data_IF_282958502846
#
_entry.id   IF_282958502846
#
_cell.length_a   1.000
_cell.length_b   1.000
_cell.length_c   1.000
_cell.angle_alpha   90.00
_cell.angle_beta   90.00
_cell.angle_gamma   90.00
#
_symmetry.space_group_name_H-M   'P 1'
#
loop_
_entity.id
_entity.type
_entity.pdbx_description
1 polymer ?
#
# COMPACT_ATOMS: atom_id res chain seq x y z
N UNK A 1 7.16 -19.72 -4.71
CA UNK A 1 6.61 -18.71 -3.86
C UNK A 1 6.26 -19.79 -2.36
N UNK A 2 6.42 -19.30 -1.11
CA UNK A 2 5.24 -19.37 -0.44
C UNK A 2 4.96 -18.48 0.32
N UNK A 3 3.22 -18.44 0.11
CA UNK A 3 2.75 -17.44 0.82
C UNK A 3 2.35 -16.94 1.97
N UNK A 4 2.71 -18.17 2.96
CA UNK A 4 2.96 -18.43 4.51
C UNK A 4 4.45 -17.63 4.71
N UNK A 5 5.43 -17.76 3.74
CA UNK A 5 6.57 -17.35 3.99
C UNK A 5 7.02 -16.07 3.88
N UNK A 6 6.26 -15.45 2.76
CA UNK A 6 6.04 -13.92 2.45
C UNK A 6 6.16 -13.12 3.46
N UNK A 7 4.21 -13.37 4.20
CA UNK A 7 3.45 -13.10 5.39
C UNK A 7 4.54 -12.72 6.72
N UNK A 8 5.07 -13.93 6.90
CA UNK A 8 5.91 -14.29 8.03
C UNK A 8 6.79 -13.10 8.40
N UNK A 9 7.92 -13.09 6.71
CA UNK A 9 8.33 -11.77 6.54
C UNK A 9 7.63 -10.72 6.88
N UNK A 10 6.97 -10.06 6.12
CA UNK A 10 6.47 -8.58 6.09
C UNK A 10 5.44 -8.61 7.27
N UNK A 11 5.31 -9.56 8.57
CA UNK A 11 5.13 -9.59 9.93
C UNK A 11 6.23 -9.21 11.21
N UNK A 12 7.56 -9.43 10.67
CA UNK A 12 8.59 -9.22 11.30
C UNK A 12 9.04 -7.59 10.98
N UNK A 13 9.17 -6.80 10.01
CA UNK A 13 8.84 -6.02 9.05
C UNK A 13 8.09 -4.84 9.29
N UNK A 14 6.75 -5.39 9.60
CA UNK A 14 5.73 -4.12 9.97
C UNK A 14 5.25 -4.82 11.08
N UNK A 15 5.25 -5.08 12.28
CA UNK A 15 4.62 -5.77 12.97
C UNK A 15 3.38 -4.05 13.62
N UNK A 16 3.41 -3.30 13.61
CA UNK A 16 2.42 -2.84 13.75
C UNK A 16 1.53 -2.07 12.80
N UNK A 17 1.45 -3.11 11.74
CA UNK A 17 0.56 -2.58 10.37
C UNK A 17 -0.18 -3.90 10.12
N UNK A 18 -0.99 -4.63 11.19
CA UNK A 18 -2.06 -5.58 11.14
C UNK A 18 -3.13 -5.68 9.63
N UNK A 19 -3.70 -4.48 9.35
CA UNK A 19 -4.76 -4.44 8.39
C UNK A 19 -3.97 -4.27 7.03
N UNK A 20 -2.86 -4.24 6.52
CA UNK A 20 -1.75 -4.38 5.98
C UNK A 20 -1.86 -6.00 5.64
N UNK A 21 -0.94 -6.23 6.84
CA UNK A 21 -0.64 -8.22 6.48
C UNK A 21 -1.82 -8.61 6.30
N UNK A 22 -2.91 -8.74 6.96
CA UNK A 22 -4.15 -9.05 6.47
C UNK A 22 -4.47 -9.17 4.95
N UNK A 23 -4.50 -7.97 4.38
CA UNK A 23 -4.52 -7.55 2.79
C UNK A 23 -3.92 -8.25 2.17
N UNK A 24 -2.32 -8.49 2.53
CA UNK A 24 -1.31 -9.05 1.76
C UNK A 24 -1.72 -10.44 1.66
N UNK A 25 -1.82 -10.82 2.90
CA UNK A 25 -2.63 -12.13 3.04
C UNK A 25 -3.40 -13.15 2.25
N UNK A 26 -4.65 -12.14 2.05
CA UNK A 26 -5.79 -12.26 1.71
C UNK A 26 -5.54 -12.24 -0.20
N UNK A 27 -4.52 -11.52 -0.82
CA UNK A 27 -3.96 -11.56 -2.36
C UNK A 27 -3.04 -12.69 -2.52
N UNK A 28 -2.46 -12.71 -1.70
CA UNK A 28 -1.03 -13.82 -1.81
C UNK A 28 -1.86 -15.47 -1.73
N UNK A 29 -2.68 -15.15 -0.86
CA UNK A 29 -3.13 -16.78 -0.59
C UNK A 29 -4.14 -16.94 -2.20
N UNK A 30 -5.17 -16.24 -3.19
CA UNK A 30 -5.39 -16.36 -3.86
C UNK A 30 -4.45 -16.44 -5.06
N UNK A 31 -3.36 -15.64 -5.16
CA UNK A 31 -2.80 -15.72 -6.55
C UNK A 31 -1.19 -16.95 -6.43
N UNK A 32 -1.40 -17.39 -5.31
CA UNK A 32 0.00 -18.41 -4.97
C UNK A 32 0.19 -19.65 -6.18
N UNK A 33 -0.70 -20.32 -6.08
CA UNK A 33 -0.88 -21.41 -7.32
C UNK A 33 -0.84 -21.23 -8.86
N UNK A 34 -1.09 -19.55 -9.44
CA UNK A 34 -0.80 -19.23 -10.64
C UNK A 34 0.42 -18.32 -10.48
N UNK A 35 0.80 -17.64 -9.30
CA UNK A 35 2.10 -17.38 -9.58
C UNK A 35 3.50 -18.09 -9.81
N UNK A 36 3.01 -19.48 -8.92
CA UNK A 36 4.22 -20.57 -8.97
C UNK A 36 4.04 -21.24 -10.48
N UNK A 37 3.51 -21.06 -11.12
CA UNK A 37 3.54 -21.42 -12.59
C UNK A 37 4.88 -20.98 -13.79
N UNK A 38 4.93 -19.83 -12.79
CA UNK A 38 5.87 -18.61 -13.52
C UNK A 38 7.17 -18.71 -12.90
N UNK A 39 8.68 -19.06 -12.91
CA UNK A 39 9.55 -19.00 -12.44
C UNK A 39 10.16 -17.63 -12.82
N UNK A 40 9.74 -16.68 -13.58
CA UNK A 40 10.28 -16.10 -14.49
C UNK A 40 9.97 -15.02 -13.11
N UNK A 41 8.78 -14.76 -12.03
CA UNK A 41 8.07 -13.93 -11.30
C UNK A 41 9.26 -14.11 -9.85
N UNK A 42 9.45 -14.67 -9.82
CA UNK A 42 9.97 -15.17 -8.64
C UNK A 42 11.77 -14.95 -9.13
N UNK A 43 12.17 -15.14 -9.97
CA UNK A 43 13.69 -14.60 -10.64
C UNK A 43 13.64 -12.82 -10.20
N UNK A 44 12.57 -12.33 -10.77
CA UNK A 44 11.68 -10.74 -10.85
C UNK A 44 11.68 -10.69 -9.21
N UNK A 45 11.95 -11.19 -8.27
CA UNK A 45 11.57 -11.01 -6.88
C UNK A 45 10.16 -10.25 -6.79
N UNK A 46 9.60 -10.35 -7.51
CA UNK A 46 7.82 -9.47 -8.15
C UNK A 46 7.10 -9.43 -7.02
N UNK A 47 6.85 -10.66 -6.20
CA UNK A 47 5.83 -10.67 -4.95
C UNK A 47 6.65 -9.39 -3.94
N UNK A 48 7.58 -9.25 -3.57
CA UNK A 48 8.30 -8.72 -2.77
C UNK A 48 8.06 -7.04 -3.25
N UNK A 49 8.64 -6.62 -4.11
CA UNK A 49 8.17 -5.60 -4.60
C UNK A 49 6.83 -5.23 -4.81
N UNK A 50 5.53 -6.35 -5.26
CA UNK A 50 4.53 -5.83 -4.92
C UNK A 50 4.10 -5.35 -3.74
N UNK A 51 4.46 -6.15 -2.35
CA UNK A 51 4.20 -6.00 -1.30
C UNK A 51 4.77 -4.64 -0.53
N UNK A 52 6.01 -4.29 -0.87
CA UNK A 52 6.16 -2.93 -0.53
C UNK A 52 5.94 -1.36 -1.37
N UNK A 53 6.11 -0.98 -1.15
CA UNK A 53 5.28 0.75 -1.56
C UNK A 53 6.62 1.15 -1.73
N UNK A 54 7.18 2.07 -3.14
CA UNK A 54 8.13 2.57 -3.89
C UNK A 54 8.72 3.71 -3.07
N UNK A 55 7.69 4.18 -2.34
CA UNK A 55 8.31 5.30 -1.21
C UNK A 55 6.90 5.88 -0.87
N UNK A 56 7.37 6.68 0.61
CA UNK A 56 6.46 6.81 2.01
C UNK A 56 6.97 8.14 2.31
N UNK A 57 5.79 9.10 1.92
CA UNK A 57 6.02 10.70 2.21
C UNK A 57 5.42 10.99 3.55
N UNK A 58 5.67 11.52 4.65
CA UNK A 58 5.12 11.66 5.72
C UNK A 58 5.46 12.97 5.80
N UNK A 59 4.28 13.80 6.21
CA UNK A 59 4.57 15.35 6.68
C UNK A 59 3.81 15.72 7.43
N UNK A 60 4.31 16.93 7.90
CA UNK A 60 3.38 18.01 8.93
C UNK A 60 2.41 19.04 8.03
N UNK A 61 0.91 18.78 8.49
CA UNK A 61 0.01 19.51 8.26
C UNK A 61 -0.54 20.42 9.44
N UNK A 62 -0.04 22.14 9.42
CA UNK A 62 -0.74 22.92 10.65
C UNK A 62 -1.82 23.51 10.21
N UNK A 63 -3.20 23.68 10.72
CA UNK A 63 -4.09 24.34 10.16
C UNK A 63 -4.69 24.80 11.31
N UNK A 64 -5.89 25.76 11.23
CA UNK A 64 -6.36 26.87 11.73
C UNK A 64 -8.11 26.49 12.67
N UNK A 65 -8.44 25.62 13.24
CA UNK A 65 -9.75 25.09 13.36
C UNK A 65 -10.84 26.41 13.82
N UNK A 66 -11.98 25.96 13.46
CA UNK A 66 -13.40 27.04 13.79
C UNK A 66 -13.09 27.82 14.66
N UNK A 67 -12.71 27.70 15.95
CA UNK A 67 -11.93 28.15 17.07
C UNK A 67 -11.11 29.54 17.14
N UNK A 68 -10.35 29.26 16.40
CA UNK A 68 -8.83 30.20 15.80
C UNK A 68 -7.70 29.38 16.59
N UNK A 69 -7.67 28.07 17.04
CA UNK A 69 -6.81 27.42 17.47
C UNK A 69 -5.94 27.09 16.37
N UNK A 70 -4.70 26.62 16.51
CA UNK A 70 -3.40 26.10 15.48
C UNK A 70 -3.38 24.71 16.16
N UNK A 71 -4.25 23.88 15.44
CA UNK A 71 -4.02 21.95 15.10
C UNK A 71 -2.85 21.52 14.23
N UNK A 72 -2.40 20.25 14.60
CA UNK A 72 -1.35 19.90 13.59
C UNK A 72 -1.80 18.42 13.78
N UNK A 73 -1.35 18.13 12.36
CA UNK A 73 -1.95 16.95 11.70
C UNK A 73 -1.03 15.76 11.19
N UNK A 74 -0.27 14.72 11.36
CA UNK A 74 0.05 14.26 10.08
C UNK A 74 -0.12 13.59 8.62
N UNK A 75 -0.02 14.04 7.71
CA UNK A 75 -0.50 13.60 6.22
C UNK A 75 0.78 12.44 6.06
N UNK A 76 -0.08 11.86 5.20
CA UNK A 76 0.92 10.84 4.51
C UNK A 76 0.36 10.55 3.11
N UNK A 77 1.61 9.92 2.22
CA UNK A 77 1.40 9.56 0.91
C UNK A 77 2.03 8.98 0.74
N UNK A 78 1.55 7.51 0.48
CA UNK A 78 2.41 6.20 0.23
C UNK A 78 1.86 6.54 -1.77
N UNK A 79 3.00 5.90 -2.51
CA UNK A 79 3.59 5.77 -3.76
C UNK A 79 3.64 4.05 -3.50
N UNK A 80 2.64 3.61 -4.08
CA UNK A 80 2.99 2.30 -3.95
C UNK A 80 3.53 1.42 -5.01
N UNK A 81 2.87 1.55 -6.89
CA UNK A 81 3.58 1.22 -7.53
C UNK A 81 3.39 2.04 -8.95
N UNK A 82 4.51 2.04 -9.76
CA UNK A 82 4.10 3.28 -10.33
C UNK A 82 4.52 2.31 -12.34
N UNK A 83 4.79 0.49 -12.23
CA UNK A 83 5.15 -0.04 -12.87
C UNK A 83 4.41 0.10 -14.67
N UNK A 84 2.58 0.36 -14.26
CA UNK A 84 2.05 0.81 -15.08
C UNK A 84 1.72 2.27 -15.51
N UNK A 85 1.81 3.09 -15.25
CA UNK A 85 1.68 4.83 -15.16
C UNK A 85 2.01 5.33 -13.84
N UNK A 86 1.58 6.23 -14.07
CA UNK A 86 1.95 7.69 -12.99
C UNK A 86 1.30 6.71 -11.72
N UNK A 87 1.62 7.56 -10.62
CA UNK A 87 1.03 7.49 -9.75
C UNK A 87 -0.07 8.47 -9.39
N UNK A 88 -1.68 7.89 -9.46
CA UNK A 88 -2.48 8.51 -9.12
C UNK A 88 -3.50 7.58 -8.15
N UNK A 89 -3.89 8.18 -7.59
CA UNK A 89 -5.00 7.90 -6.47
C UNK A 89 -6.15 8.79 -5.56
N UNK A 90 -6.65 8.76 -4.48
CA UNK A 90 -7.79 9.16 -3.84
C UNK A 90 -6.89 10.22 -2.71
N UNK A 91 -7.63 11.02 -2.09
CA UNK A 91 -7.38 11.72 -0.40
C UNK A 91 -8.42 11.32 0.07
N UNK A 92 -8.32 11.09 1.45
CA UNK A 92 -8.92 10.43 2.47
C UNK A 92 -8.23 11.28 3.51
N UNK A 93 -9.49 11.49 4.21
CA UNK A 93 -9.44 12.96 5.46
C UNK A 93 -9.93 11.90 6.36
N UNK A 94 -9.67 11.50 7.90
CA UNK A 94 -10.17 10.76 8.33
C UNK A 94 -9.54 10.19 9.81
N UNK A 95 -9.88 10.28 11.14
CA UNK A 95 -8.73 10.37 12.13
C UNK A 95 -8.44 9.28 12.55
N UNK A 96 -9.00 8.14 12.15
CA UNK A 96 -8.73 6.99 12.30
C UNK A 96 -7.91 6.47 11.38
N UNK A 97 -7.07 6.76 10.56
CA UNK A 97 -6.28 6.28 9.40
C UNK A 97 -4.51 6.49 10.11
N UNK A 98 -4.07 5.50 9.41
CA UNK A 98 -2.65 5.23 9.95
C UNK A 98 -1.88 4.88 8.33
N UNK A 99 -0.40 4.57 9.02
CA UNK A 99 -0.17 4.18 8.03
C UNK A 99 -0.17 3.00 7.21
N UNK A 100 -0.48 2.16 8.60
CA UNK A 100 -1.00 0.87 8.07
C UNK A 100 -2.16 0.87 6.82
N UNK A 101 -3.51 1.53 7.41
CA UNK A 101 -4.20 1.52 6.78
C UNK A 101 -4.47 2.00 5.40
N UNK A 102 -3.02 2.89 5.12
CA UNK A 102 -2.74 3.63 3.98
C UNK A 102 -2.08 2.72 2.98
N UNK A 103 -1.06 2.15 3.47
CA UNK A 103 -0.66 1.22 2.89
C UNK A 103 -1.17 -0.22 3.00
N UNK A 104 -2.37 -0.88 3.28
CA UNK A 104 -3.56 -1.55 3.02
C UNK A 104 -3.88 -1.36 1.99
N UNK A 105 -4.51 -0.10 1.79
CA UNK A 105 -5.79 0.49 0.67
C UNK A 105 -4.85 0.51 -0.29
N UNK A 106 -3.41 1.07 -0.90
CA UNK A 106 -2.53 1.26 -1.76
C UNK A 106 -2.68 0.07 -2.31
N UNK A 107 -2.20 -1.10 -1.51
CA UNK A 107 -1.84 -2.54 -1.91
C UNK A 107 -3.07 -2.47 -2.53
N UNK A 108 -4.09 -2.93 -2.22
CA UNK A 108 -5.27 -3.33 -2.26
C UNK A 108 -6.05 -2.66 -3.61
N UNK A 109 -5.57 -1.15 -3.99
CA UNK A 109 -5.99 -0.53 -5.32
C UNK A 109 -5.10 -0.53 -5.92
N UNK A 110 -4.01 -0.65 -6.14
CA UNK A 110 -2.83 -1.30 -7.09
C UNK A 110 -3.53 -2.94 -7.62
N UNK A 111 -3.85 -3.48 -7.13
CA UNK A 111 -4.65 -4.53 -7.91
C UNK A 111 -5.84 -4.28 -9.05
N UNK A 112 -6.68 -3.63 -7.73
CA UNK A 112 -7.59 -2.72 -8.70
C UNK A 112 -7.62 -2.15 -9.85
N UNK A 113 -6.45 -1.29 -9.87
CA UNK A 113 -6.21 -0.49 -10.72
C UNK A 113 -5.62 -1.23 -12.02
N UNK A 114 -4.53 -2.22 -11.80
CA UNK A 114 -4.16 -3.26 -13.23
C UNK A 114 -5.35 -3.78 -14.28
N UNK A 115 -6.67 -3.78 -13.01
CA UNK A 115 -7.73 -4.75 -14.07
C UNK A 115 -8.71 -3.31 -14.69
N UNK A 116 -7.98 -2.27 -14.65
CA UNK A 116 -9.30 -0.60 -15.57
C UNK A 116 -8.38 -1.14 -16.86
N UNK A 117 -7.79 -1.72 -17.15
CA UNK A 117 -7.00 -1.53 -18.50
C UNK A 117 -6.26 0.19 -18.43
N UNK A 118 -6.75 0.37 -17.82
CA UNK A 118 -5.87 2.40 -17.53
C UNK A 118 -4.14 2.41 -17.32
N UNK A 119 -3.60 3.25 -17.72
CA UNK A 119 -1.94 2.97 -17.69
C UNK A 119 -1.60 3.70 -16.44
N UNK A 120 -2.40 3.71 -15.59
CA UNK A 120 -2.27 4.21 -14.11
C UNK A 120 -1.78 3.47 -12.86
N UNK A 121 -0.40 3.67 -12.38
CA UNK A 121 0.23 3.50 -11.19
C UNK A 121 -1.13 3.89 -9.73
N UNK A 122 -0.39 3.41 -9.02
CA UNK A 122 -1.10 3.48 -7.61
C UNK A 122 0.29 4.87 -6.73
N UNK A 123 -0.82 5.63 -6.06
CA UNK A 123 -0.81 6.44 -5.11
C UNK A 123 -1.78 7.20 -4.48
N UNK A 124 -1.58 6.94 -2.69
CA UNK A 124 -3.29 7.34 -1.82
C UNK A 124 -2.51 8.56 -0.80
N UNK A 125 -2.85 9.12 -1.08
CA UNK A 125 -3.06 10.47 0.12
C UNK A 125 -4.17 10.40 1.12
N UNK A 126 -3.49 10.76 2.31
CA UNK A 126 -4.08 11.19 3.79
C UNK A 126 -3.45 12.22 4.43
N UNK A 127 -4.68 12.80 4.98
CA UNK A 127 -4.27 14.11 6.21
C UNK A 127 -4.99 14.09 7.29
#
# INVERSE_FOLDING_TARGET
MKASEVIANLQRRFPNEPEYIQAVSQVLGTIEEEYNKHPEFEKANLIERLCIPDRIIQFRVSWVDDKGNVQTNMGYRVQHNNAIGPYKGGLRYHKSVNLGILKFLAFEQTFKNSLTTLPMGLSLIHI
#
